data_IF_309347356884
#
_entry.id   IF_309347356884
#
_cell.length_a   1.000
_cell.length_b   1.000
_cell.length_c   1.000
_cell.angle_alpha   90.00
_cell.angle_beta   90.00
_cell.angle_gamma   90.00
#
_symmetry.space_group_name_H-M   'P 1'
#
loop_
_entity.id
_entity.type
_entity.pdbx_description
1 polymer ?
#
# COMPACT_ATOMS: atom_id res chain seq x y z
N UNK A 1 -50.28 -36.87 -23.99
CA UNK A 1 -48.86 -36.49 -22.87
C UNK A 1 -47.99 -37.29 -23.60
N UNK A 2 -47.76 -38.17 -24.60
CA UNK A 2 -46.74 -39.17 -25.23
C UNK A 2 -46.61 -38.48 -26.97
N UNK A 3 -47.01 -37.87 -27.90
CA UNK A 3 -46.79 -37.18 -28.86
C UNK A 3 -44.98 -35.91 -28.77
N UNK A 4 -44.99 -35.69 -27.69
CA UNK A 4 -43.53 -35.01 -27.82
C UNK A 4 -42.64 -35.86 -27.82
N UNK A 5 -43.13 -36.92 -27.26
CA UNK A 5 -41.89 -37.62 -26.90
C UNK A 5 -41.41 -38.41 -28.34
N UNK A 6 -42.45 -38.99 -29.36
CA UNK A 6 -42.05 -39.53 -30.67
C UNK A 6 -41.38 -38.85 -31.38
N UNK A 7 -41.44 -37.23 -31.54
CA UNK A 7 -41.24 -36.29 -32.19
C UNK A 7 -39.83 -35.95 -31.87
N UNK A 8 -39.74 -35.33 -30.70
CA UNK A 8 -38.59 -34.60 -30.62
C UNK A 8 -37.55 -35.36 -29.46
N UNK A 9 -37.82 -36.66 -28.98
CA UNK A 9 -36.91 -37.06 -27.88
C UNK A 9 -35.45 -37.26 -28.71
N UNK A 10 -35.09 -37.22 -29.49
CA UNK A 10 -33.82 -37.51 -30.24
C UNK A 10 -33.24 -35.97 -29.82
N UNK A 11 -33.54 -34.86 -30.26
CA UNK A 11 -33.58 -33.61 -29.96
C UNK A 11 -33.39 -33.07 -28.44
N UNK A 12 -34.32 -33.82 -27.13
CA UNK A 12 -34.36 -33.91 -25.61
C UNK A 12 -33.30 -34.36 -25.57
N UNK A 13 -33.10 -35.66 -26.04
CA UNK A 13 -31.64 -36.39 -25.66
C UNK A 13 -30.14 -35.69 -26.26
N UNK A 14 -30.03 -34.75 -27.04
CA UNK A 14 -28.86 -33.94 -27.64
C UNK A 14 -28.81 -32.79 -26.74
N UNK A 15 -30.12 -32.62 -26.48
CA UNK A 15 -30.02 -31.03 -25.37
C UNK A 15 -29.75 -31.12 -24.16
N UNK A 16 -29.63 -32.82 -23.47
CA UNK A 16 -29.44 -33.47 -22.05
C UNK A 16 -27.82 -33.09 -22.42
N UNK A 17 -27.19 -34.26 -23.70
CA UNK A 17 -26.02 -34.50 -23.54
C UNK A 17 -25.22 -33.56 -23.43
N UNK A 18 -25.70 -32.50 -23.97
CA UNK A 18 -24.85 -31.02 -24.53
C UNK A 18 -25.00 -30.44 -23.28
N UNK A 19 -25.88 -30.20 -22.67
CA UNK A 19 -26.45 -29.60 -21.01
C UNK A 19 -25.10 -30.39 -19.75
N UNK A 20 -24.97 -31.60 -20.06
CA UNK A 20 -24.26 -32.71 -19.24
C UNK A 20 -22.47 -31.94 -19.26
N UNK A 21 -22.33 -32.00 -20.49
CA UNK A 21 -20.99 -31.88 -21.38
C UNK A 21 -20.75 -30.13 -20.80
N UNK A 22 -21.55 -29.18 -21.01
CA UNK A 22 -21.57 -28.02 -20.42
C UNK A 22 -21.00 -27.97 -18.76
N UNK A 23 -22.25 -28.76 -18.18
CA UNK A 23 -22.11 -28.62 -17.19
C UNK A 23 -20.83 -29.11 -16.34
N UNK A 24 -20.42 -30.48 -16.83
CA UNK A 24 -18.94 -31.24 -16.74
C UNK A 24 -17.60 -30.36 -16.63
N UNK A 25 -17.92 -29.54 -17.58
CA UNK A 25 -16.84 -28.83 -18.21
C UNK A 25 -16.83 -27.69 -16.83
N UNK A 26 -17.92 -26.95 -16.75
CA UNK A 26 -18.10 -25.91 -15.58
C UNK A 26 -17.77 -26.35 -14.25
N UNK A 27 -17.75 -27.62 -13.99
CA UNK A 27 -17.71 -28.17 -12.70
C UNK A 27 -16.47 -28.69 -12.74
N UNK A 28 -15.72 -29.05 -13.91
CA UNK A 28 -13.89 -29.32 -13.63
C UNK A 28 -13.49 -28.30 -13.47
N UNK A 29 -13.66 -27.14 -14.69
CA UNK A 29 -13.08 -25.80 -14.05
C UNK A 29 -13.24 -25.14 -12.89
N UNK A 30 -14.43 -25.21 -12.41
CA UNK A 30 -14.64 -24.58 -10.46
C UNK A 30 -13.76 -25.46 -9.83
N UNK A 31 -13.63 -26.79 -9.96
CA UNK A 31 -13.07 -28.01 -8.91
C UNK A 31 -11.43 -27.18 -9.13
N UNK A 32 -10.78 -27.02 -10.45
CA UNK A 32 -9.40 -27.00 -10.97
C UNK A 32 -9.30 -25.75 -10.22
N UNK A 33 -9.45 -24.82 -10.57
CA UNK A 33 -9.69 -23.46 -9.82
C UNK A 33 -9.47 -23.10 -8.28
N UNK A 34 -10.42 -24.06 -7.48
CA UNK A 34 -10.54 -24.20 -6.71
C UNK A 34 -9.02 -24.72 -5.79
N UNK A 35 -8.59 -26.05 -6.38
CA UNK A 35 -7.50 -26.86 -6.08
C UNK A 35 -6.12 -25.93 -5.79
N UNK A 36 -6.40 -25.24 -7.34
CA UNK A 36 -4.75 -23.80 -7.67
C UNK A 36 -4.61 -22.96 -6.39
N UNK A 37 -6.40 -22.31 -5.98
CA UNK A 37 -6.32 -21.06 -5.42
C UNK A 37 -6.11 -21.70 -4.15
N UNK A 38 -6.33 -23.03 -3.50
CA UNK A 38 -5.90 -23.43 -2.18
C UNK A 38 -4.48 -23.90 -2.13
N UNK A 39 -3.56 -24.13 -3.13
CA UNK A 39 -2.23 -24.28 -2.53
C UNK A 39 -1.73 -22.80 -2.96
N UNK A 40 -2.26 -22.32 -3.40
CA UNK A 40 -1.49 -20.91 -2.90
C UNK A 40 -1.62 -19.81 -1.97
N UNK A 41 -3.45 -20.64 -1.44
CA UNK A 41 -2.96 -19.68 0.39
C UNK A 41 -2.72 -20.48 1.07
N UNK A 42 -2.16 -21.91 0.93
CA UNK A 42 -0.95 -22.55 2.12
C UNK A 42 0.38 -21.88 1.64
N UNK A 43 0.76 -21.60 0.83
CA UNK A 43 2.08 -20.88 0.38
C UNK A 43 2.08 -19.27 0.48
N UNK A 44 0.95 -18.69 0.55
CA UNK A 44 1.05 -17.25 1.03
C UNK A 44 0.63 -17.44 2.65
N UNK A 45 0.05 -18.48 3.24
CA UNK A 45 -0.10 -18.87 5.05
C UNK A 45 1.56 -18.70 5.42
N UNK A 46 2.17 -19.61 4.60
CA UNK A 46 3.36 -20.15 5.26
C UNK A 46 4.42 -18.80 4.93
N UNK A 47 4.55 -17.86 3.49
CA UNK A 47 5.37 -16.88 3.78
C UNK A 47 5.28 -15.85 5.07
N UNK A 48 3.36 -15.63 5.25
CA UNK A 48 3.06 -14.81 6.28
C UNK A 48 3.81 -15.66 7.43
N UNK A 49 3.70 -16.90 7.71
CA UNK A 49 4.03 -17.34 9.19
C UNK A 49 5.51 -16.72 9.20
N UNK A 50 6.27 -17.42 8.15
CA UNK A 50 7.90 -16.68 8.11
C UNK A 50 8.02 -15.41 8.51
N UNK A 51 7.31 -14.56 8.39
CA UNK A 51 7.41 -13.12 8.27
C UNK A 51 7.06 -12.73 9.62
N UNK A 52 5.93 -13.15 10.51
CA UNK A 52 5.48 -13.16 11.82
C UNK A 52 6.79 -13.87 12.68
N UNK A 53 7.66 -14.86 12.12
CA UNK A 53 8.16 -15.34 13.46
C UNK A 53 10.03 -14.48 12.63
N UNK A 54 9.74 -13.44 12.32
CA UNK A 54 11.41 -13.04 11.71
C UNK A 54 12.22 -13.53 10.87
N UNK A 55 11.54 -14.83 10.54
CA UNK A 55 12.12 -15.79 9.29
C UNK A 55 11.99 -15.05 7.66
N UNK A 56 13.14 -15.45 6.67
CA UNK A 56 12.19 -15.22 5.52
C UNK A 56 12.30 -16.37 4.65
N UNK A 57 10.64 -15.43 4.23
CA UNK A 57 9.86 -17.20 3.07
C UNK A 57 11.43 -17.96 2.43
N UNK A 58 10.70 -18.92 2.16
CA UNK A 58 11.71 -19.95 1.09
C UNK A 58 11.41 -19.41 -0.24
N UNK A 59 12.57 -19.36 -0.77
CA UNK A 59 12.99 -18.92 -2.50
C UNK A 59 11.74 -19.40 -3.06
N UNK A 60 11.28 -20.68 -3.14
CA UNK A 60 10.41 -21.79 -3.65
C UNK A 60 9.06 -21.24 -3.21
N UNK A 61 8.50 -20.62 -2.11
CA UNK A 61 7.31 -20.10 -1.93
C UNK A 61 6.97 -18.84 -2.45
N UNK A 62 8.04 -18.36 -2.68
CA UNK A 62 8.16 -17.31 -3.50
C UNK A 62 7.86 -17.24 -5.01
N UNK A 63 8.73 -18.21 -5.35
CA UNK A 63 9.00 -18.18 -7.09
C UNK A 63 7.72 -18.81 -7.22
N UNK A 64 7.35 -19.86 -6.95
CA UNK A 64 5.34 -20.36 -6.41
C UNK A 64 4.46 -19.20 -7.04
N UNK A 65 4.60 -18.47 -5.86
CA UNK A 65 3.18 -17.23 -5.57
C UNK A 65 4.39 -15.99 -6.58
N UNK A 66 4.63 -16.18 -7.29
CA UNK A 66 4.95 -14.83 -8.46
C UNK A 66 4.44 -15.34 -9.37
N UNK A 67 4.09 -16.89 -9.78
CA UNK A 67 3.87 -17.14 -11.22
C UNK A 67 1.61 -17.36 -10.75
N UNK A 68 1.74 -17.38 -9.57
CA UNK A 68 -0.02 -17.51 -9.31
C UNK A 68 -0.29 -16.22 -10.15
N UNK A 69 -1.82 -17.15 -10.62
CA UNK A 69 -2.98 -16.28 -11.62
C UNK A 69 -3.53 -15.14 -10.85
N UNK A 70 -3.88 -15.23 -9.39
CA UNK A 70 -4.33 -14.20 -8.70
C UNK A 70 -3.00 -13.14 -8.22
N UNK A 71 -3.28 -11.66 -9.13
CA UNK A 71 -2.42 -10.61 -8.87
C UNK A 71 -2.15 -10.36 -7.54
N UNK A 72 -2.54 -10.19 -6.74
CA UNK A 72 -2.44 -10.03 -5.13
C UNK A 72 -1.48 -10.83 -4.82
N UNK A 73 -1.44 -12.20 -5.16
CA UNK A 73 -0.43 -13.21 -4.90
C UNK A 73 1.00 -12.70 -5.25
N UNK A 74 0.98 -12.53 -6.39
CA UNK A 74 2.23 -11.79 -7.31
C UNK A 74 2.46 -10.70 -6.98
N UNK A 75 1.65 -10.01 -6.29
CA UNK A 75 2.29 -8.76 -6.25
C UNK A 75 3.21 -8.88 -4.80
N UNK A 76 2.35 -9.49 -3.72
CA UNK A 76 2.96 -10.03 -2.18
C UNK A 76 4.41 -10.70 -2.92
N UNK A 77 4.27 -11.56 -3.06
CA UNK A 77 6.05 -12.24 -3.66
C UNK A 77 6.64 -11.63 -3.92
N UNK A 78 6.38 -10.75 -5.05
CA UNK A 78 7.42 -9.60 -5.44
C UNK A 78 8.11 -8.72 -4.55
N UNK A 79 6.85 -7.97 -3.71
CA UNK A 79 7.29 -7.38 -2.92
C UNK A 79 8.32 -8.23 -1.57
N UNK A 80 7.80 -9.21 -1.10
CA UNK A 80 8.89 -10.04 -0.40
C UNK A 80 10.12 -10.18 -1.26
N UNK A 81 10.40 -10.35 -2.30
CA UNK A 81 11.42 -10.99 -2.97
C UNK A 81 12.79 -9.44 -2.57
N UNK A 82 11.11 -8.50 -3.00
CA UNK A 82 12.82 -7.62 -3.13
C UNK A 82 12.84 -6.77 -1.36
N UNK A 83 12.24 -7.06 -0.63
CA UNK A 83 12.15 -7.06 0.97
C UNK A 83 13.15 -7.54 1.24
N UNK A 84 13.36 -9.06 1.07
CA UNK A 84 14.44 -10.19 1.28
C UNK A 84 15.71 -9.60 0.71
N UNK A 85 15.75 -9.01 -0.69
CA UNK A 85 17.21 -8.48 -1.33
C UNK A 85 17.48 -7.40 -0.36
N UNK A 86 16.66 -5.94 0.35
CA UNK A 86 16.93 -5.67 0.91
C UNK A 86 17.41 -5.76 2.65
N UNK A 87 17.06 -6.76 3.16
CA UNK A 87 17.46 -7.39 4.35
C UNK A 87 18.35 -8.49 4.03
N UNK A 88 19.06 -8.56 3.48
CA UNK A 88 20.17 -9.30 2.56
C UNK A 88 21.56 -8.24 2.57
N UNK A 89 21.39 -7.33 2.60
CA UNK A 89 22.03 -5.80 2.66
C UNK A 89 22.59 -5.25 1.15
N UNK A 90 21.54 -5.98 -0.01
CA UNK A 90 21.48 -5.83 -1.31
C UNK A 90 20.53 -4.78 -1.57
N UNK A 91 21.06 -3.06 -1.53
CA UNK A 91 20.28 -2.37 -1.14
C UNK A 91 20.07 -1.93 -2.47
N UNK A 92 20.67 -2.20 -3.97
CA UNK A 92 20.55 -1.52 -5.10
C UNK A 92 19.84 -2.90 -5.90
N UNK A 93 20.27 -4.02 -5.58
CA UNK A 93 18.95 -4.77 -6.31
C UNK A 93 17.79 -4.52 -5.65
N UNK A 94 17.46 -4.65 -4.12
CA UNK A 94 16.16 -4.62 -3.67
C UNK A 94 15.44 -2.79 -4.19
N UNK A 95 15.85 -1.92 -4.56
CA UNK A 95 15.80 -0.52 -4.92
C UNK A 95 15.23 -0.91 -6.27
N UNK A 96 16.06 -1.73 -7.21
CA UNK A 96 15.91 -2.32 -8.40
C UNK A 96 14.10 -3.16 -8.57
N UNK A 97 14.15 -4.47 -7.86
CA UNK A 97 13.12 -4.72 -7.47
C UNK A 97 11.93 -3.96 -7.25
N UNK A 98 12.05 -3.20 -6.14
CA UNK A 98 10.83 -1.88 -5.93
C UNK A 98 10.49 -1.17 -6.76
N UNK A 99 11.44 -0.96 -7.61
CA UNK A 99 11.25 0.29 -8.81
C UNK A 99 10.85 -0.52 -10.22
N UNK A 100 10.77 -1.72 -10.15
CA UNK A 100 10.04 -2.50 -11.27
C UNK A 100 8.62 -2.75 -11.03
N UNK A 101 8.22 -3.15 -9.79
CA UNK A 101 7.29 -3.27 -8.78
C UNK A 101 6.02 -1.95 -9.24
N UNK A 102 6.61 -0.68 -8.62
CA UNK A 102 6.28 0.66 -8.96
C UNK A 102 5.66 0.76 -10.06
N UNK A 103 6.45 0.57 -11.47
CA UNK A 103 6.29 1.00 -12.81
C UNK A 103 5.12 -0.21 -13.49
N UNK A 104 4.88 -1.49 -12.59
CA UNK A 104 4.30 -2.18 -13.15
C UNK A 104 2.74 -1.80 -13.36
N UNK A 105 2.13 -1.42 -14.29
CA UNK A 105 0.60 -1.18 -14.30
C UNK A 105 -0.93 -2.09 -14.43
N UNK A 106 -0.20 -3.27 -14.35
CA UNK A 106 -0.83 -4.63 -14.23
C UNK A 106 -1.24 -5.08 -12.26
N UNK A 107 -0.62 -4.21 -11.53
CA UNK A 107 -0.59 -4.54 -9.95
C UNK A 107 -1.18 -3.64 -9.68
N UNK A 108 -2.40 -3.93 -8.55
CA UNK A 108 -3.03 -2.72 -7.80
C UNK A 108 -2.45 -1.22 -7.21
N UNK A 109 -3.11 -0.53 -7.54
CA UNK A 109 -2.15 0.42 -7.27
C UNK A 109 -1.41 0.41 -5.53
N UNK A 110 -2.54 0.33 -4.24
CA UNK A 110 -1.90 -0.26 -2.93
C UNK A 110 -0.21 -0.46 -2.98
N UNK A 111 -0.02 -1.60 -3.85
CA UNK A 111 1.19 -2.21 -4.45
C UNK A 111 2.85 -2.00 -4.63
N UNK A 112 2.11 -0.53 -5.41
CA UNK A 112 3.11 -0.26 -6.31
C UNK A 112 3.21 0.85 -5.52
N UNK A 113 2.37 1.32 -4.98
CA UNK A 113 2.86 2.66 -3.63
C UNK A 113 3.75 2.53 -2.50
N UNK A 114 3.52 1.14 -2.31
CA UNK A 114 4.31 0.98 -1.18
C UNK A 114 5.51 0.65 -1.78
N UNK A 115 6.05 0.18 -2.98
CA UNK A 115 6.71 -0.11 -3.71
C UNK A 115 7.40 0.72 -4.04
N UNK A 116 6.93 1.97 -4.35
CA UNK A 116 7.70 3.69 -4.54
C UNK A 116 8.08 3.99 -3.03
N UNK A 117 7.35 4.34 -2.11
CA UNK A 117 7.69 4.29 -0.59
C UNK A 117 8.93 3.75 -0.10
N UNK A 118 9.27 2.30 -0.64
CA UNK A 118 10.01 1.23 -0.06
C UNK A 118 11.17 1.70 -0.55
N UNK A 119 11.40 1.76 -2.50
CA UNK A 119 12.38 2.67 -2.85
C UNK A 119 12.85 3.97 -2.66
N UNK A 120 12.14 4.35 -2.36
CA UNK A 120 12.56 5.92 -1.48
C UNK A 120 13.14 5.58 -0.36
N UNK A 121 13.08 4.94 0.92
CA UNK A 121 13.19 4.81 1.87
C UNK A 121 14.71 3.88 1.63
N UNK A 122 14.86 3.29 1.09
CA UNK A 122 16.48 2.49 0.32
C UNK A 122 17.70 3.50 0.25
N UNK A 123 17.02 4.31 -1.00
CA UNK A 123 17.87 5.34 -1.48
C UNK A 123 17.73 6.78 -0.76
N UNK A 124 16.96 6.98 -0.06
CA UNK A 124 16.97 8.56 1.03
C UNK A 124 18.22 8.73 0.82
N UNK A 125 19.45 8.56 1.44
CA UNK A 125 20.45 9.77 2.13
C UNK A 125 20.97 9.54 0.15
N UNK A 126 20.96 8.67 -0.63
CA UNK A 126 21.47 8.88 -1.92
C UNK A 126 20.56 9.80 -2.65
N UNK A 127 19.58 9.97 -2.38
CA UNK A 127 18.53 11.11 -3.32
C UNK A 127 18.56 12.31 -3.08
N UNK A 128 18.89 13.64 -3.96
CA UNK A 128 18.24 14.71 -3.66
C UNK A 128 17.42 14.88 -2.86
N UNK A 129 17.19 15.82 -1.82
CA UNK A 129 16.13 15.78 -1.41
C UNK A 129 14.73 16.71 -2.06
N UNK A 130 15.26 17.46 -3.13
CA UNK A 130 13.73 17.90 -3.99
C UNK A 130 13.24 16.35 -4.56
N UNK A 131 14.20 15.39 -5.17
CA UNK A 131 13.52 13.94 -5.88
C UNK A 131 13.37 13.35 -4.83
N UNK A 132 13.22 13.47 -3.40
CA UNK A 132 12.21 12.53 -2.96
C UNK A 132 10.94 13.37 -2.40
N UNK A 133 10.93 14.45 -2.55
CA UNK A 133 9.68 15.14 -2.19
C UNK A 133 8.85 14.78 -3.70
N UNK A 134 9.08 14.82 -4.52
CA UNK A 134 9.07 14.91 -6.32
C UNK A 134 8.49 13.18 -5.96
N UNK A 135 8.94 12.39 -5.59
CA UNK A 135 8.50 10.94 -5.49
C UNK A 135 7.48 10.57 -4.83
N UNK A 136 7.13 11.16 -3.31
CA UNK A 136 6.67 10.80 -2.38
C UNK A 136 5.58 12.08 -2.58
N UNK A 137 5.36 12.96 -3.34
CA UNK A 137 4.38 13.97 -3.42
C UNK A 137 2.84 13.24 -3.37
N UNK A 138 2.78 12.07 -4.49
CA UNK A 138 1.27 11.42 -4.56
C UNK A 138 0.70 10.66 -3.05
N UNK A 139 1.68 10.50 -2.29
CA UNK A 139 1.57 9.22 -0.99
C UNK A 139 1.59 10.62 0.07
N UNK A 140 2.49 11.45 -0.02
CA UNK A 140 2.30 12.47 1.54
C UNK A 140 1.09 13.25 0.89
N UNK A 141 -0.17 13.33 1.05
CA UNK A 141 -1.25 13.50 1.43
C UNK A 141 -2.46 12.93 1.86
N UNK A 142 -2.56 13.57 2.77
CA UNK A 142 -3.39 13.18 4.07
C UNK A 142 -5.10 12.35 3.30
N UNK A 143 -4.94 11.76 4.37
CA UNK A 143 -5.93 10.53 3.60
C UNK A 143 -5.68 9.42 2.76
N UNK A 144 -4.00 9.56 2.56
CA UNK A 144 -3.86 8.32 2.07
C UNK A 144 -3.23 7.32 3.04
N UNK A 145 -3.23 6.45 2.76
CA UNK A 145 -2.48 4.99 3.98
C UNK A 145 -1.65 5.27 4.06
N UNK A 146 -0.59 5.66 2.71
CA UNK A 146 0.71 5.76 2.87
C UNK A 146 1.36 7.09 3.28
N UNK A 147 0.37 7.88 3.68
CA UNK A 147 0.67 9.41 3.84
C UNK A 147 1.52 9.61 5.36
N UNK A 148 1.18 8.74 6.39
CA UNK A 148 1.98 8.93 7.79
C UNK A 148 3.81 8.74 7.29
N UNK A 149 4.15 7.41 6.76
CA UNK A 149 5.55 7.30 6.39
C UNK A 149 6.08 8.40 5.19
N UNK A 150 5.37 8.78 3.99
CA UNK A 150 4.99 9.54 2.62
C UNK A 150 5.68 10.80 3.53
N UNK A 151 5.01 11.51 4.24
CA UNK A 151 5.09 12.87 4.85
C UNK A 151 6.44 13.08 5.96
N UNK A 152 6.17 11.72 6.66
CA UNK A 152 7.67 11.75 7.24
C UNK A 152 9.45 12.14 6.85
N UNK A 153 8.65 11.12 5.31
CA UNK A 153 10.32 11.15 5.15
C UNK A 153 10.34 12.93 4.20
N UNK A 154 9.44 13.22 3.85
CA UNK A 154 9.50 13.97 2.74
C UNK A 154 9.77 15.69 3.90
N UNK A 155 9.09 15.58 5.39
CA UNK A 155 9.93 16.30 6.40
C UNK A 155 11.11 16.64 6.34
N UNK A 156 11.94 15.17 6.91
CA UNK A 156 12.97 15.35 6.59
C UNK A 156 13.88 15.48 5.49
N UNK A 157 13.41 15.24 4.23
CA UNK A 157 13.95 16.05 2.98
C UNK A 157 13.62 17.19 2.94
N UNK A 158 12.58 17.92 3.48
CA UNK A 158 12.49 19.42 3.40
C UNK A 158 13.37 19.92 4.47
N UNK A 159 13.87 19.51 5.67
CA UNK A 159 14.49 19.66 6.81
C UNK A 159 16.20 19.88 6.22
N UNK A 160 16.74 18.83 4.92
CA UNK A 160 17.47 19.05 4.71
C UNK A 160 17.69 20.09 3.60
N UNK A 161 17.00 20.58 3.03
CA UNK A 161 16.79 22.02 2.30
C UNK A 161 16.70 23.29 3.23
N UNK A 162 16.72 23.01 4.69
CA UNK A 162 16.38 23.86 5.63
C UNK A 162 15.36 25.07 5.86
N UNK A 163 14.17 24.40 4.88
CA UNK A 163 12.43 24.46 4.62
C UNK A 163 11.73 23.88 6.10
N UNK A 164 11.88 24.32 7.42
CA UNK A 164 11.65 23.85 8.84
C UNK A 164 10.35 24.10 9.23
N UNK A 165 10.32 24.94 9.12
CA UNK A 165 8.41 25.54 8.47
C UNK A 165 7.53 24.49 7.87
N UNK A 166 7.96 24.17 6.33
CA UNK A 166 7.10 23.04 6.27
C UNK A 166 7.50 21.81 6.32
N UNK A 167 8.86 21.79 6.75
CA UNK A 167 8.82 20.09 7.53
C UNK A 167 7.83 20.25 8.36
N UNK A 168 8.20 20.90 9.80
CA UNK A 168 7.00 21.04 11.10
C UNK A 168 5.89 20.97 10.59
N UNK A 169 4.93 21.55 9.49
CA UNK A 169 3.32 21.46 9.50
C UNK A 169 3.09 19.96 9.29
N UNK A 170 4.21 19.07 8.03
CA UNK A 170 4.04 17.93 7.26
C UNK A 170 4.29 17.14 8.84
N UNK A 171 5.04 17.05 9.62
CA UNK A 171 5.42 16.43 11.23
C UNK A 171 4.04 16.48 11.97
N UNK A 172 3.52 17.71 12.43
CA UNK A 172 2.44 18.34 13.11
C UNK A 172 1.16 17.02 12.28
N UNK A 173 0.88 17.35 10.74
CA UNK A 173 -0.10 16.92 10.14
C UNK A 173 -0.37 14.97 10.13
N UNK A 174 0.95 14.50 10.65
CA UNK A 174 1.31 12.68 10.72
C UNK A 174 1.14 12.48 12.65
N UNK A 175 1.63 13.87 13.38
CA UNK A 175 1.38 13.60 14.91
C UNK A 175 -0.25 13.75 15.06
N UNK A 176 -0.94 14.10 14.22
CA UNK A 176 -2.55 14.29 14.35
C UNK A 176 -3.64 13.04 13.80
N UNK A 177 -2.86 12.22 12.37
CA UNK A 177 -3.30 11.78 12.10
C UNK A 177 -3.35 10.43 13.10
N UNK A 178 -5.15 10.08 13.24
CA UNK A 178 -5.40 8.57 14.33
C UNK A 178 -5.22 7.47 13.86
N UNK A 179 -5.18 7.43 11.92
CA UNK A 179 -4.44 6.18 11.44
C UNK A 179 -3.25 5.73 11.66
N UNK A 180 -2.42 6.50 12.11
CA UNK A 180 -0.84 5.97 11.83
C UNK A 180 -0.80 5.27 13.09
N UNK A 181 0.24 4.57 13.38
CA UNK A 181 0.91 3.88 14.37
C UNK A 181 1.08 4.54 15.95
N UNK A 182 0.93 4.97 16.51
CA UNK A 182 1.20 5.62 17.80
C UNK A 182 2.27 6.24 18.19
N UNK A 183 3.29 5.22 18.20
CA UNK A 183 4.94 5.61 18.33
C UNK A 183 5.55 6.68 17.09
N UNK A 184 4.80 6.15 15.81
CA UNK A 184 5.04 7.01 14.74
C UNK A 184 4.58 8.46 14.80
N UNK A 185 3.01 8.85 15.54
CA UNK A 185 2.69 9.85 15.96
C UNK A 185 3.60 10.82 17.23
N UNK A 186 4.02 9.88 17.75
CA UNK A 186 4.47 10.50 18.71
C UNK A 186 6.30 10.73 18.65
N UNK A 187 6.68 9.93 17.52
CA UNK A 187 7.82 10.59 17.47
C UNK A 187 7.64 11.82 16.37
N UNK A 188 6.61 11.97 15.09
CA UNK A 188 6.45 13.23 14.53
C UNK A 188 5.92 14.19 15.24
N UNK A 189 4.99 14.07 16.30
CA UNK A 189 5.11 15.35 17.51
C UNK A 189 6.14 16.27 17.74
N UNK A 190 7.03 15.16 18.37
CA UNK A 190 8.29 15.50 19.15
C UNK A 190 9.10 16.23 18.31
N UNK A 191 8.95 15.50 16.75
CA UNK A 191 10.05 16.53 15.23
C UNK A 191 8.97 17.90 15.31
N UNK A 192 7.86 18.02 15.29
CA UNK A 192 7.09 19.09 14.99
C UNK A 192 7.16 20.49 16.27
N UNK A 193 7.51 19.49 17.63
CA UNK A 193 7.77 20.92 18.35
C UNK A 193 9.22 21.61 18.58
N UNK A 194 10.25 20.49 17.95
CA UNK A 194 11.65 20.58 17.62
C UNK A 194 11.78 22.20 16.28
N UNK A 195 10.92 21.57 15.53
CA UNK A 195 10.86 22.89 14.51
C UNK A 195 9.79 24.54 14.70
N UNK A 196 9.49 24.16 16.15
CA UNK A 196 8.58 25.37 16.73
C UNK A 196 7.40 25.44 16.24
N UNK A 197 6.71 24.43 15.74
CA UNK A 197 5.32 24.00 15.82
C UNK A 197 4.67 23.40 16.42
N UNK A 198 4.76 24.38 18.48
CA UNK A 198 4.24 24.42 19.12
C UNK A 198 2.25 23.85 18.81
N UNK A 199 2.22 23.44 20.04
CA UNK A 199 0.77 23.44 20.29
C UNK A 199 -0.27 24.79 19.76
N UNK A 200 0.73 25.84 20.57
CA UNK A 200 -0.30 27.13 20.74
C UNK A 200 -0.55 28.21 19.56
N UNK A 201 0.15 27.65 17.85
CA UNK A 201 -0.28 28.34 16.58
C UNK A 201 -2.16 27.77 16.81
N UNK A 202 -2.38 26.92 17.38
CA UNK A 202 -3.94 25.84 17.62
C UNK A 202 -5.21 26.47 18.51
N UNK A 203 -4.31 26.93 19.49
CA UNK A 203 -5.31 28.17 20.24
C UNK A 203 -5.38 29.31 19.97
N UNK A 204 -4.42 29.58 19.35
CA UNK A 204 -4.53 31.29 18.80
C UNK A 204 -5.35 31.35 18.09
N UNK A 205 -5.75 30.72 16.96
CA UNK A 205 -7.19 30.51 15.93
C UNK A 205 -8.50 30.28 17.02
N UNK A 206 -8.69 29.24 18.24
CA UNK A 206 -9.30 29.28 18.43
C UNK A 206 -9.94 30.30 19.96
N UNK A 207 -8.96 31.33 20.37
CA UNK A 207 -9.09 31.73 21.45
C UNK A 207 -9.05 33.72 21.29
N UNK A 208 -9.18 33.98 19.73
CA UNK A 208 -9.24 35.60 19.53
C UNK A 208 -10.90 35.91 20.30
N UNK A 209 -10.53 36.40 21.29
CA UNK A 209 -12.35 37.06 21.62
C UNK A 209 -12.11 38.45 21.06
N UNK A 210 -13.25 38.36 19.47
CA UNK A 210 -13.58 39.36 19.37
C UNK A 210 -13.75 40.92 20.19
N UNK A 211 -13.03 41.86 20.67
CA UNK A 211 -12.98 42.33 21.17
C UNK A 211 -12.04 43.51 21.65
N UNK A 212 -11.28 43.97 20.86
CA UNK A 212 -10.84 45.64 21.21
C UNK A 212 -11.59 47.05 20.22
N UNK A 213 -12.28 47.03 20.18
CA UNK A 213 -12.67 48.51 19.54
C UNK A 213 -12.60 49.33 20.27
N UNK A 214 -11.25 50.01 20.47
CA UNK A 214 -10.64 51.47 21.05
C UNK A 214 -10.63 52.45 20.50
N UNK A 215 -10.82 53.41 21.25
CA UNK A 215 -10.90 54.74 20.73
C UNK A 215 -11.86 55.56 20.38
N UNK A 216 -12.67 56.06 21.28
CA UNK A 216 -12.49 57.74 21.95
C UNK A 216 -12.75 58.57 21.19
N UNK A 217 -13.74 59.66 21.37
CA UNK A 217 -13.78 61.06 21.97
C UNK A 217 -13.81 61.73 20.12
N UNK A 218 -15.09 62.61 19.75
CA UNK A 218 -15.22 63.67 19.21
C UNK A 218 -16.54 64.42 19.82
N UNK A 219 -16.38 65.33 20.49
CA UNK A 219 -17.60 66.44 20.50
C UNK A 219 -19.18 65.95 20.77
#
# INVERSE_FOLDING_TARGET
MLGIWQRFGRWIMVAVVLGLALFGGWLWWDHHSKQESGEMAEKAQEMLRSASTGQMPAAQTIGSLKQASQPGYQAVALLAEAGMAAQKGDTAGAATLYGAIAANADLAQPYRDLASLRKVALQFDQMQPQAVIEALKPLAVEGNPWFPSAAEMSAIAYMKMGKKDVAGTLFAAVAKDKSAPSALRSRAGQMAGLLGVDALIMEEDANEPRGSGNAATAE
#
